data_IF_794030723890
#
_entry.id   IF_794030723890
#
_cell.length_a   1.000
_cell.length_b   1.000
_cell.length_c   1.000
_cell.angle_alpha   90.00
_cell.angle_beta   90.00
_cell.angle_gamma   90.00
#
_symmetry.space_group_name_H-M   'P 1'
#
loop_
_entity.id
_entity.type
_entity.pdbx_description
1 polymer ?
#
# COMPACT_ATOMS: atom_id res chain seq x y z
N UNK A 1 14.46 -5.42 -8.16
CA UNK A 1 14.47 -5.70 -6.56
C UNK A 1 14.73 -7.06 -6.24
N UNK A 2 14.03 -8.28 -7.17
CA UNK A 2 14.24 -10.08 -7.11
C UNK A 2 15.54 -10.01 -6.16
N UNK A 3 17.10 -9.62 -7.09
CA UNK A 3 17.98 -9.28 -6.64
C UNK A 3 18.59 -9.11 -5.56
N UNK A 4 17.77 -8.37 -5.00
CA UNK A 4 18.43 -7.68 -3.66
C UNK A 4 17.76 -8.52 -2.59
N UNK A 5 17.05 -8.74 -2.56
CA UNK A 5 16.52 -9.92 -1.79
C UNK A 5 17.26 -11.39 -2.03
N UNK A 6 17.20 -11.71 -3.16
CA UNK A 6 18.29 -13.12 -3.09
C UNK A 6 20.04 -12.98 -2.30
N UNK A 7 20.40 -11.65 -2.93
CA UNK A 7 21.85 -11.24 -2.16
C UNK A 7 21.69 -11.38 -0.24
N UNK A 8 20.70 -10.80 -0.51
CA UNK A 8 20.07 -10.54 1.41
C UNK A 8 20.15 -12.33 2.00
N UNK A 9 19.61 -12.87 1.31
CA UNK A 9 19.59 -14.47 1.47
C UNK A 9 20.48 -15.46 1.57
N UNK A 10 21.26 -14.92 0.11
CA UNK A 10 22.87 -15.56 0.14
C UNK A 10 23.69 -15.05 1.09
N UNK A 11 23.64 -13.48 1.61
CA UNK A 11 24.58 -13.09 2.58
C UNK A 11 24.55 -14.17 4.54
N UNK A 12 22.88 -14.15 4.26
CA UNK A 12 22.32 -15.20 5.35
C UNK A 12 22.77 -16.34 5.42
N UNK A 13 22.62 -17.10 4.33
CA UNK A 13 23.07 -18.38 4.23
C UNK A 13 24.75 -18.76 4.91
N UNK A 14 25.50 -17.75 3.89
CA UNK A 14 26.88 -17.76 4.40
C UNK A 14 27.19 -17.51 5.44
N UNK A 15 26.73 -16.68 6.25
CA UNK A 15 26.98 -16.04 7.25
C UNK A 15 26.59 -17.29 8.78
N UNK A 16 25.62 -18.06 8.47
CA UNK A 16 24.78 -19.27 9.20
C UNK A 16 26.33 -20.67 8.87
N UNK A 17 26.19 -20.52 7.33
CA UNK A 17 27.88 -21.04 7.23
C UNK A 17 29.31 -21.19 8.36
N UNK A 18 29.32 -19.92 8.00
CA UNK A 18 30.79 -19.34 9.25
C UNK A 18 31.00 -19.73 10.73
N UNK A 19 29.63 -20.37 11.29
CA UNK A 19 29.81 -20.08 13.02
C UNK A 19 29.18 -18.93 13.19
N UNK A 20 29.05 -17.85 12.06
CA UNK A 20 28.96 -16.37 12.66
C UNK A 20 27.20 -16.34 12.60
N UNK A 21 27.45 -15.74 14.17
CA UNK A 21 25.30 -15.47 14.61
C UNK A 21 24.62 -15.11 13.58
N UNK A 22 23.97 -15.80 13.80
CA UNK A 22 22.56 -15.16 12.76
C UNK A 22 22.09 -13.89 12.80
N UNK A 23 22.87 -12.95 12.67
CA UNK A 23 22.11 -11.48 12.34
C UNK A 23 21.77 -10.70 11.19
N UNK A 24 20.43 -10.01 10.99
CA UNK A 24 19.86 -9.34 10.18
C UNK A 24 20.29 -7.94 10.36
N UNK A 25 20.88 -7.08 9.47
CA UNK A 25 20.66 -5.81 10.12
C UNK A 25 20.34 -5.03 9.33
N UNK A 26 18.62 -4.00 9.89
CA UNK A 26 18.00 -3.43 10.18
C UNK A 26 18.27 -2.02 9.81
N UNK A 27 17.68 -0.98 8.68
CA UNK A 27 17.42 0.49 9.41
C UNK A 27 16.74 0.15 10.63
N UNK A 28 16.96 1.14 11.53
CA UNK A 28 16.01 1.46 13.25
C UNK A 28 15.36 2.56 12.76
N UNK A 29 13.69 2.25 12.43
CA UNK A 29 12.95 3.33 12.10
C UNK A 29 12.26 3.84 13.05
N UNK A 30 12.94 3.70 14.59
CA UNK A 30 11.84 4.31 15.99
C UNK A 30 13.10 5.17 16.00
N UNK A 31 14.26 5.53 16.15
CA UNK A 31 14.96 6.78 15.93
C UNK A 31 15.33 7.80 14.63
N UNK A 32 14.65 9.30 15.29
CA UNK A 32 14.37 10.41 14.53
C UNK A 32 15.42 10.63 13.48
N UNK A 33 16.92 10.35 13.99
CA UNK A 33 18.05 10.51 13.29
C UNK A 33 18.44 9.71 12.16
N UNK A 34 17.32 8.89 12.12
CA UNK A 34 17.36 7.94 10.39
C UNK A 34 16.42 8.74 9.48
N UNK A 35 16.08 9.63 9.34
CA UNK A 35 15.06 10.27 8.82
C UNK A 35 15.20 11.94 8.54
N UNK A 36 15.19 12.35 7.21
CA UNK A 36 14.74 13.36 6.50
C UNK A 36 14.05 13.92 5.99
N UNK A 37 13.49 15.19 5.78
CA UNK A 37 12.15 15.56 5.20
C UNK A 37 12.54 16.37 3.91
N UNK A 38 11.96 16.00 2.99
CA UNK A 38 11.99 17.24 1.56
C UNK A 38 10.54 17.25 1.17
N UNK A 39 10.84 18.66 0.94
CA UNK A 39 8.94 19.19 0.10
C UNK A 39 8.20 18.35 -0.61
N UNK A 40 8.86 17.85 -1.47
CA UNK A 40 8.49 16.69 -2.80
C UNK A 40 8.20 15.23 -2.24
N UNK A 41 8.81 15.01 -1.52
CA UNK A 41 8.90 13.51 -0.88
C UNK A 41 8.46 13.28 0.83
N UNK A 42 7.94 14.48 1.37
CA UNK A 42 8.07 14.50 2.50
C UNK A 42 9.39 13.38 3.77
N UNK A 43 8.88 12.73 4.39
CA UNK A 43 9.57 12.12 5.39
C UNK A 43 10.51 10.64 4.20
N UNK A 44 11.77 10.99 4.47
CA UNK A 44 11.90 9.88 3.87
C UNK A 44 13.69 9.22 4.78
N UNK A 45 13.96 8.14 4.97
CA UNK A 45 15.11 7.44 5.30
C UNK A 45 16.38 8.06 4.82
N UNK A 46 17.45 8.45 5.70
CA UNK A 46 18.57 8.91 5.35
C UNK A 46 19.15 8.24 4.29
N UNK A 47 20.10 7.99 3.81
CA UNK A 47 21.43 7.09 3.07
C UNK A 47 21.98 6.15 3.76
N UNK A 48 22.22 6.73 4.41
CA UNK A 48 23.11 5.44 5.78
C UNK A 48 22.43 5.67 7.15
N UNK A 49 21.74 4.65 7.44
CA UNK A 49 20.41 4.78 8.56
C UNK A 49 21.14 3.98 9.43
N UNK A 50 21.32 4.50 11.06
CA UNK A 50 21.96 3.28 11.87
C UNK A 50 20.88 2.30 11.86
N UNK A 51 21.31 1.41 11.76
CA UNK A 51 20.97 0.06 11.71
C UNK A 51 20.57 -0.77 13.41
N UNK A 52 19.75 -1.58 13.20
CA UNK A 52 19.36 -2.61 14.34
C UNK A 52 19.93 -3.53 14.01
N UNK A 53 20.48 -4.77 14.79
CA UNK A 53 20.55 -6.23 14.66
C UNK A 53 19.43 -7.09 15.27
N UNK A 54 18.86 -8.15 14.43
CA UNK A 54 18.24 -8.23 14.62
C UNK A 54 18.64 -9.90 14.26
N UNK A 55 18.06 -11.17 15.44
CA UNK A 55 19.30 -12.18 15.69
C UNK A 55 19.39 -12.42 16.76
N UNK A 56 20.55 -13.37 16.84
CA UNK A 56 21.22 -13.85 18.21
C UNK A 56 20.50 -14.22 19.64
N UNK A 57 20.63 -15.35 19.61
CA UNK A 57 20.09 -15.85 21.01
C UNK A 57 18.65 -16.31 21.38
N UNK A 58 18.29 -17.01 22.19
CA UNK A 58 16.59 -17.03 22.64
C UNK A 58 16.14 -16.18 22.75
N UNK A 59 15.11 -15.96 22.05
CA UNK A 59 14.09 -14.50 23.04
C UNK A 59 13.21 -13.75 21.78
N UNK A 60 12.63 -12.84 22.47
CA UNK A 60 12.28 -11.73 21.10
C UNK A 60 12.77 -11.27 20.06
N UNK A 61 13.84 -11.12 19.54
CA UNK A 61 14.81 -10.84 18.66
C UNK A 61 15.13 -12.25 17.86
N UNK A 62 15.40 -12.83 18.45
CA UNK A 62 15.23 -14.18 17.12
C UNK A 62 13.56 -14.99 16.71
N UNK A 63 13.13 -14.62 17.45
CA UNK A 63 11.26 -14.80 16.26
C UNK A 63 10.97 -13.45 15.42
N UNK A 64 11.53 -12.13 16.15
CA UNK A 64 11.11 -10.92 15.03
C UNK A 64 12.01 -11.30 13.28
N UNK A 65 13.42 -11.83 13.50
CA UNK A 65 14.23 -12.57 12.52
C UNK A 65 13.43 -13.77 11.64
N UNK A 66 12.94 -14.28 12.23
CA UNK A 66 12.26 -15.47 12.07
C UNK A 66 11.01 -15.32 10.68
N UNK A 67 9.99 -14.32 11.98
CA UNK A 67 8.98 -13.74 10.78
C UNK A 67 9.30 -13.01 9.59
N UNK A 68 10.52 -11.91 9.76
CA UNK A 68 10.88 -10.98 9.15
C UNK A 68 11.52 -11.87 7.89
N UNK A 69 12.51 -12.62 8.14
CA UNK A 69 12.62 -13.82 6.49
C UNK A 69 11.38 -14.52 6.23
N UNK A 70 10.39 -15.03 7.00
CA UNK A 70 9.16 -15.31 6.35
C UNK A 70 8.22 -14.61 5.34
N UNK A 71 8.35 -13.34 6.03
CA UNK A 71 7.43 -12.86 4.68
C UNK A 71 8.46 -12.03 3.38
N UNK A 72 9.82 -12.21 3.74
CA UNK A 72 10.67 -11.63 2.42
C UNK A 72 10.28 -12.78 2.05
N UNK A 73 10.71 -14.13 2.32
CA UNK A 73 10.46 -14.97 1.48
C UNK A 73 8.64 -15.30 0.50
N UNK A 74 8.29 -15.04 1.35
CA UNK A 74 6.93 -14.39 0.65
C UNK A 74 6.40 -13.42 -0.54
N UNK A 75 7.30 -12.50 -0.30
CA UNK A 75 7.61 -11.22 -1.00
C UNK A 75 8.40 -11.86 -2.22
N UNK A 76 9.56 -12.80 -1.77
CA UNK A 76 10.19 -13.20 -3.12
C UNK A 76 9.30 -14.38 -4.01
N UNK A 77 8.45 -14.78 -3.96
CA UNK A 77 7.74 -15.86 -4.39
C UNK A 77 6.78 -14.73 -4.71
N UNK A 78 6.12 -13.76 -4.32
CA UNK A 78 5.37 -12.75 -5.67
C UNK A 78 5.63 -11.86 -6.27
N UNK A 79 6.99 -11.73 -5.83
CA UNK A 79 7.49 -10.89 -7.22
C UNK A 79 8.22 -11.60 -8.35
N UNK A 80 8.50 -13.05 -8.13
CA UNK A 80 9.35 -13.75 -8.79
C UNK A 80 7.84 -14.14 -10.04
N UNK A 81 6.79 -14.59 -9.31
CA UNK A 81 5.66 -15.30 -9.73
C UNK A 81 4.74 -13.94 -10.46
N UNK A 82 5.33 -12.68 -10.49
CA UNK A 82 4.50 -11.80 -10.94
C UNK A 82 2.99 -11.82 -10.16
N UNK A 83 2.54 -12.02 -9.07
CA UNK A 83 1.14 -12.06 -8.57
C UNK A 83 1.55 -11.22 -7.39
N UNK A 84 0.36 -10.75 -6.69
CA UNK A 84 0.39 -10.02 -6.11
C UNK A 84 -1.27 -10.62 -4.91
N UNK A 85 -0.73 -9.99 -3.45
CA UNK A 85 -1.27 -10.62 -2.20
C UNK A 85 -1.94 -9.72 -1.15
N UNK A 86 -3.41 -9.42 -0.90
CA UNK A 86 -3.44 -8.27 -0.29
C UNK A 86 -2.75 -8.37 1.24
N UNK A 87 -2.80 -7.27 2.01
CA UNK A 87 -1.96 -7.49 3.17
C UNK A 87 -2.79 -8.55 4.59
N UNK A 88 -3.83 -8.63 4.24
CA UNK A 88 -4.89 -9.26 5.20
C UNK A 88 -4.76 -10.70 4.82
N UNK A 89 -4.99 -11.13 3.50
CA UNK A 89 -4.73 -12.25 2.88
C UNK A 89 -3.30 -12.95 3.71
N UNK A 90 -1.86 -12.26 2.97
CA UNK A 90 -0.66 -12.71 4.13
C UNK A 90 -0.71 -12.83 5.70
N UNK A 91 -2.08 -12.38 6.53
CA UNK A 91 -2.33 -12.06 7.75
C UNK A 91 -2.79 -13.35 8.47
N UNK A 92 -3.97 -13.77 6.62
CA UNK A 92 -4.68 -15.07 7.26
C UNK A 92 -3.82 -16.34 6.69
N UNK A 93 -2.97 -16.25 5.93
CA UNK A 93 -2.68 -17.20 5.63
C UNK A 93 -1.38 -17.78 6.59
N UNK A 94 -1.03 -17.25 7.48
CA UNK A 94 0.12 -17.25 8.51
C UNK A 94 -0.48 -16.63 9.87
N UNK A 95 -1.64 -16.73 10.74
CA UNK A 95 -2.37 -16.13 11.45
C UNK A 95 -1.71 -16.51 12.92
N UNK A 96 -0.91 -18.15 12.86
CA UNK A 96 -0.19 -18.60 14.22
C UNK A 96 1.06 -17.91 13.95
N UNK A 97 1.79 -17.29 13.21
CA UNK A 97 3.07 -16.85 13.39
C UNK A 97 3.06 -15.16 13.87
N UNK A 98 2.47 -14.91 13.38
CA UNK A 98 1.71 -13.02 13.65
C UNK A 98 0.78 -12.69 14.86
N UNK A 99 1.23 -12.12 15.94
CA UNK A 99 0.35 -11.78 17.18
C UNK A 99 -0.78 -10.72 16.40
N UNK A 100 -0.57 -10.46 15.48
CA UNK A 100 -1.36 -8.79 15.10
C UNK A 100 -1.15 -8.73 13.74
N UNK A 101 -1.93 -8.14 12.78
CA UNK A 101 -1.73 -7.24 11.32
C UNK A 101 -0.92 -6.40 11.83
N UNK A 102 -1.13 -5.46 12.68
CA UNK A 102 0.10 -4.38 13.41
C UNK A 102 1.40 -5.08 13.38
N UNK A 103 1.45 -5.90 13.59
CA UNK A 103 3.19 -6.89 13.26
C UNK A 103 3.48 -7.15 11.83
N UNK A 104 2.70 -7.57 11.15
CA UNK A 104 2.90 -7.85 9.82
C UNK A 104 3.14 -6.38 8.98
N UNK A 105 2.25 -5.63 9.46
CA UNK A 105 2.55 -4.53 8.94
C UNK A 105 3.68 -3.79 9.24
N UNK A 106 4.78 -3.49 10.52
CA UNK A 106 5.52 -3.45 11.12
C UNK A 106 6.68 -4.47 9.89
N UNK A 107 6.91 -5.03 9.80
CA UNK A 107 7.83 -5.78 9.33
C UNK A 107 7.80 -5.30 7.76
N UNK A 108 6.69 -5.49 6.96
CA UNK A 108 6.87 -4.79 5.80
C UNK A 108 7.25 -3.63 5.79
N UNK A 109 6.61 -2.68 6.68
CA UNK A 109 7.88 -1.27 6.88
C UNK A 109 9.16 -1.19 6.83
N UNK A 110 9.58 -2.20 7.99
CA UNK A 110 11.23 -2.90 8.20
C UNK A 110 11.79 -3.21 6.51
N UNK A 111 11.10 -4.17 5.96
CA UNK A 111 11.85 -4.65 4.53
C UNK A 111 11.59 -3.59 3.47
N UNK A 112 10.36 -2.72 3.48
CA UNK A 112 10.34 -1.66 2.73
C UNK A 112 11.66 -0.71 2.61
N UNK A 113 12.24 -0.20 3.70
CA UNK A 113 13.40 0.42 4.07
C UNK A 113 14.73 -0.56 4.18
N UNK A 114 14.58 -1.98 4.26
CA UNK A 114 15.66 -2.56 4.11
C UNK A 114 16.08 -2.67 2.30
N UNK A 115 15.10 -2.97 1.72
CA UNK A 115 15.16 -2.88 0.09
C UNK A 115 15.34 -1.49 -0.40
N UNK A 116 15.16 -0.52 0.04
CA UNK A 116 15.18 0.54 -0.09
C UNK A 116 13.98 1.43 -1.43
N UNK A 117 12.94 0.65 -0.81
CA UNK A 117 11.72 0.58 -2.39
C UNK A 117 10.45 0.76 -1.62
N UNK A 118 9.75 1.74 -2.48
CA UNK A 118 8.11 2.37 -2.15
C UNK A 118 7.64 0.49 -2.03
N UNK A 119 6.59 0.73 -1.17
CA UNK A 119 5.92 -1.11 -0.20
C UNK A 119 5.26 -1.19 -1.02
N UNK A 120 4.43 -0.38 -2.55
CA UNK A 120 3.83 -1.34 -3.74
C UNK A 120 4.53 -2.01 -4.06
N UNK A 121 5.57 -1.74 -4.52
CA UNK A 121 6.87 -2.45 -4.92
C UNK A 121 7.38 -4.14 -4.47
N UNK A 122 6.75 -4.06 -3.24
CA UNK A 122 6.65 -5.53 -2.55
C UNK A 122 5.87 -6.66 -3.05
N UNK A 123 4.59 -6.29 -4.10
CA UNK A 123 3.81 -6.90 -4.58
C UNK A 123 2.32 -6.97 -3.27
N UNK A 124 2.69 -6.53 -2.18
CA UNK A 124 1.80 -6.62 -0.98
C UNK A 124 0.53 -5.32 -1.32
N UNK A 125 -0.29 -5.90 -1.73
CA UNK A 125 -1.60 -4.85 -1.81
C UNK A 125 -1.98 -3.95 -0.17
N UNK A 126 -2.13 -2.58 -0.08
CA UNK A 126 -3.31 -2.08 1.03
C UNK A 126 -4.61 -2.51 0.08
N UNK A 127 -5.56 -3.72 1.60
CA UNK A 127 -7.09 -3.12 0.92
C UNK A 127 -7.51 -2.02 0.99
N UNK A 128 -8.48 -1.72 -0.08
CA UNK A 128 -8.84 -0.36 -0.38
C UNK A 128 -10.08 -0.31 0.56
N UNK A 129 -10.83 0.92 1.13
CA UNK A 129 -11.59 1.10 1.72
C UNK A 129 -12.49 2.10 1.08
N UNK A 130 -12.08 2.98 0.45
CA UNK A 130 -12.82 3.73 -0.37
C UNK A 130 -13.42 3.40 -1.52
N UNK A 131 -14.69 5.02 -1.60
CA UNK A 131 -15.67 4.15 -2.43
C UNK A 131 -15.73 5.26 -3.43
N UNK A 132 -15.74 5.16 -4.56
CA UNK A 132 -16.31 6.13 -5.64
C UNK A 132 -17.52 6.02 -6.53
N UNK A 133 -17.95 7.19 -7.10
CA UNK A 133 -18.81 7.10 -7.69
C UNK A 133 -19.29 8.56 -8.76
N UNK A 134 -20.03 8.21 -9.88
CA UNK A 134 -20.11 9.69 -10.78
C UNK A 134 -19.63 9.27 -11.90
N UNK A 135 -19.30 10.47 -12.61
CA UNK A 135 -19.08 10.49 -14.07
C UNK A 135 -17.64 9.99 -14.32
N UNK A 136 -17.43 8.97 -14.34
CA UNK A 136 -16.58 8.11 -14.22
C UNK A 136 -16.12 6.39 -15.17
N UNK A 137 -15.79 6.21 -16.24
CA UNK A 137 -15.63 5.14 -16.33
C UNK A 137 -14.34 4.81 -16.88
N UNK A 138 -13.40 3.63 -15.99
CA UNK A 138 -11.89 3.07 -15.90
C UNK A 138 -12.00 1.76 -16.45
N UNK A 139 -10.80 0.84 -17.03
CA UNK A 139 -10.02 -0.35 -17.20
C UNK A 139 -8.91 -0.60 -16.40
N UNK A 140 -9.01 -1.58 -15.68
CA UNK A 140 -8.42 -2.63 -14.71
C UNK A 140 -7.45 -3.30 -15.99
N UNK A 141 -6.38 -3.58 -15.53
CA UNK A 141 -5.43 -4.37 -16.46
C UNK A 141 -5.91 -5.72 -16.74
N UNK A 142 -6.64 -6.20 -15.92
CA UNK A 142 -7.40 -7.61 -16.46
C UNK A 142 -8.21 -7.49 -17.26
N UNK A 143 -8.52 -5.82 -18.30
CA UNK A 143 -9.63 -5.92 -18.99
C UNK A 143 -10.94 -5.44 -18.51
N UNK A 144 -11.48 -5.28 -17.01
CA UNK A 144 -12.66 -4.97 -16.44
C UNK A 144 -12.93 -3.35 -16.78
N UNK A 145 -14.06 -3.54 -17.58
CA UNK A 145 -14.37 -2.06 -17.64
C UNK A 145 -15.25 -1.90 -16.38
N UNK A 146 -15.11 -1.11 -15.86
CA UNK A 146 -16.37 -0.32 -14.74
C UNK A 146 -16.40 1.17 -14.76
N UNK A 147 -17.88 0.81 -14.91
CA UNK A 147 -18.52 2.28 -14.82
C UNK A 147 -19.23 2.95 -13.61
N UNK A 148 -18.72 4.09 -12.78
CA UNK A 148 -19.05 4.16 -11.83
C UNK A 148 -20.30 5.06 -12.23
N UNK A 149 -20.64 5.55 -13.11
CA UNK A 149 -21.76 6.66 -13.26
C UNK A 149 -23.62 5.36 -12.54
N UNK A 150 -23.25 4.61 -12.59
CA UNK A 150 -24.86 4.02 -12.66
C UNK A 150 -24.52 3.28 -11.03
N UNK A 151 -23.64 3.68 -10.24
CA UNK A 151 -23.79 2.71 -8.35
C UNK A 151 -24.51 3.69 -7.87
N UNK A 152 -25.58 3.06 -6.72
CA UNK A 152 -26.30 3.66 -5.91
C UNK A 152 -25.33 3.68 -4.70
N UNK A 153 -24.89 2.42 -4.60
CA UNK A 153 -23.63 2.98 -3.18
C UNK A 153 -22.29 2.93 -3.32
N UNK A 154 -21.37 3.32 -4.77
CA UNK A 154 -20.74 3.98 -4.82
C UNK A 154 -19.58 2.23 -5.31
N UNK A 155 -18.84 2.33 -6.10
CA UNK A 155 -17.56 1.38 -6.18
C UNK A 155 -16.85 1.37 -5.83
N UNK A 156 -16.56 0.32 -4.42
CA UNK A 156 -15.35 0.52 -4.07
C UNK A 156 -14.13 0.56 -4.98
N UNK A 157 -13.19 1.08 -4.41
CA UNK A 157 -11.78 2.04 -5.54
C UNK A 157 -11.39 0.07 -5.42
N UNK A 158 -9.97 -0.43 -6.60
CA UNK A 158 -9.44 -1.52 -6.61
C UNK A 158 -8.34 -1.25 -5.47
N UNK A 159 -7.63 -2.93 -5.55
CA UNK A 159 -6.59 -3.01 -4.56
C UNK A 159 -5.46 -1.88 -5.05
N UNK A 160 -5.11 -2.66 -6.29
CA UNK A 160 -4.26 -1.85 -7.54
C UNK A 160 -4.98 -0.55 -8.30
N UNK A 161 -4.47 0.95 -7.75
CA UNK A 161 -5.13 1.80 -8.77
C UNK A 161 -3.57 2.19 -9.84
N UNK A 162 -2.45 1.01 -9.99
CA UNK A 162 -1.86 1.72 -10.74
C UNK A 162 -1.93 0.44 -11.76
N UNK A 163 -2.62 -0.51 -12.09
CA UNK A 163 -2.72 -1.41 -13.00
C UNK A 163 -4.18 -0.40 -13.65
N UNK A 164 -4.46 0.49 -13.58
CA UNK A 164 -6.05 1.10 -14.46
C UNK A 164 -4.99 1.89 -15.68
N UNK A 165 -5.28 1.37 -16.46
CA UNK A 165 -5.00 1.66 -17.75
C UNK A 165 -5.62 2.68 -18.72
N UNK A 166 -6.52 3.04 -18.88
CA UNK A 166 -7.75 3.80 -19.25
C UNK A 166 -8.73 4.37 -18.51
N UNK A 167 -8.86 5.73 -18.30
CA UNK A 167 -10.01 6.85 -17.78
C UNK A 167 -10.58 7.38 -18.72
N UNK A 168 -11.82 7.32 -18.62
CA UNK A 168 -12.61 8.55 -19.28
C UNK A 168 -13.76 9.38 -18.80
N UNK A 169 -14.11 10.41 -18.78
CA UNK A 169 -14.84 11.07 -17.78
C UNK A 169 -14.92 12.65 -18.67
N UNK A 170 -16.03 12.86 -18.19
CA UNK A 170 -16.52 14.12 -18.63
C UNK A 170 -16.95 15.13 -17.24
N UNK A 171 -16.58 14.67 -16.27
CA UNK A 171 -16.99 15.36 -15.11
C UNK A 171 -16.26 16.76 -15.02
N UNK A 172 -16.33 17.80 -14.44
CA UNK A 172 -16.28 19.07 -14.28
C UNK A 172 -15.45 19.20 -12.72
N UNK A 173 -15.53 18.55 -11.60
CA UNK A 173 -15.26 18.39 -10.30
C UNK A 173 -14.70 17.01 -9.72
N UNK A 174 -13.62 17.05 -8.69
CA UNK A 174 -14.25 15.97 -8.19
C UNK A 174 -14.63 16.15 -6.20
N UNK A 175 -15.74 16.09 -6.20
CA UNK A 175 -16.01 15.73 -4.83
C UNK A 175 -15.33 14.66 -3.72
N UNK A 176 -14.13 14.97 -2.78
CA UNK A 176 -13.71 14.14 -1.69
C UNK A 176 -14.53 14.47 -0.37
N UNK A 177 -15.32 13.32 -0.26
CA UNK A 177 -16.03 13.36 0.66
C UNK A 177 -15.39 12.27 2.57
N UNK A 178 -14.95 13.06 3.64
CA UNK A 178 -14.80 12.34 4.48
C UNK A 178 -15.13 11.28 4.91
N UNK A 179 -16.69 11.65 5.39
CA UNK A 179 -17.33 10.25 6.25
C UNK A 179 -18.18 9.31 5.39
N UNK A 180 -18.62 8.35 5.42
CA UNK A 180 -19.03 7.40 4.44
C UNK A 180 -20.24 7.48 4.77
N UNK A 181 -20.99 7.83 5.61
CA UNK A 181 -22.27 8.17 5.81
C UNK A 181 -22.63 9.46 5.20
N UNK A 182 -21.82 10.62 5.18
CA UNK A 182 -22.10 11.70 4.16
C UNK A 182 -21.95 11.24 3.03
N UNK A 183 -21.51 10.64 2.32
CA UNK A 183 -20.92 10.21 1.16
C UNK A 183 -22.31 9.44 0.93
N UNK A 184 -23.10 8.58 1.44
CA UNK A 184 -24.15 7.66 1.43
C UNK A 184 -25.20 8.86 1.04
N UNK A 185 -25.08 9.49 2.13
CA UNK A 185 -26.64 10.13 1.95
C UNK A 185 -26.58 10.84 0.35
N UNK A 186 -25.56 11.76 0.36
CA UNK A 186 -25.21 12.59 -0.88
C UNK A 186 -25.79 11.82 -2.30
N UNK A 187 -25.13 10.21 -2.50
CA UNK A 187 -26.34 9.59 -3.19
C UNK A 187 -27.20 8.98 -3.55
N UNK A 188 -28.14 9.07 -1.85
CA UNK A 188 -29.36 8.86 -1.56
C UNK A 188 -30.24 9.91 -2.09
N UNK A 189 -29.40 11.13 -2.09
CA UNK A 189 -30.34 12.44 -2.27
C UNK A 189 -30.12 12.94 -4.25
N UNK A 190 -29.44 11.75 -4.76
CA UNK A 190 -29.33 12.33 -6.34
C UNK A 190 -28.54 13.18 -6.55
N UNK A 191 -27.93 13.33 -5.81
CA UNK A 191 -26.34 14.87 -5.45
C UNK A 191 -25.71 15.13 -7.20
N UNK A 192 -25.33 13.40 -7.41
CA UNK A 192 -24.80 13.16 -8.64
C UNK A 192 -25.18 14.05 -10.01
N UNK A 193 -27.21 13.85 -9.76
CA UNK A 193 -27.84 13.89 -11.07
C UNK A 193 -28.05 15.54 -10.57
N UNK A 194 -28.45 16.32 -9.74
CA UNK A 194 -28.82 17.54 -9.60
C UNK A 194 -26.68 18.33 -9.94
N UNK A 195 -25.87 17.77 -9.75
CA UNK A 195 -24.62 18.26 -9.69
C UNK A 195 -23.38 18.03 -11.17
N UNK A 196 -24.67 16.93 -12.00
CA UNK A 196 -23.80 16.36 -12.83
C UNK A 196 -23.25 17.88 -14.02
N UNK A 197 -21.69 17.00 -14.86
CA UNK A 197 -21.47 16.25 -14.59
C UNK A 197 -20.26 15.98 -13.48
N UNK A 198 -20.22 15.18 -12.47
CA UNK A 198 -19.10 15.28 -11.56
C UNK A 198 -18.58 13.78 -10.61
N UNK A 199 -17.85 13.47 -9.90
CA UNK A 199 -17.26 12.76 -9.55
C UNK A 199 -17.21 12.69 -7.99
N UNK A 200 -18.06 11.81 -6.96
CA UNK A 200 -18.02 11.47 -5.72
C UNK A 200 -16.90 10.69 -5.35
N UNK A 201 -15.85 10.99 -4.56
CA UNK A 201 -14.98 9.95 -3.71
C UNK A 201 -15.01 10.17 -2.15
N UNK A 202 -14.87 9.00 -1.75
CA UNK A 202 -14.94 9.05 -0.31
C UNK A 202 -13.61 7.93 0.21
N UNK A 203 -12.84 8.44 1.34
CA UNK A 203 -12.23 7.69 1.62
C UNK A 203 -12.60 7.02 3.51
N UNK A 204 -13.31 7.12 3.59
CA UNK A 204 -14.37 6.75 4.88
C UNK A 204 -13.53 6.44 6.25
N UNK A 205 -13.22 8.59 6.36
CA UNK A 205 -12.24 8.96 7.18
C UNK A 205 -10.74 9.05 6.71
N UNK A 206 -9.93 9.04 7.31
CA UNK A 206 -8.36 9.16 7.13
C UNK A 206 -8.48 8.38 5.91
N UNK A 207 -8.47 9.30 4.51
CA UNK A 207 -7.62 7.78 3.46
C UNK A 207 -6.57 6.96 3.55
N UNK A 208 -6.74 5.84 2.63
CA UNK A 208 -6.11 5.05 2.35
C UNK A 208 -4.68 5.08 1.39
N UNK A 209 -4.20 4.33 1.25
CA UNK A 209 -3.17 4.78 -0.03
C UNK A 209 -3.36 4.04 -1.21
N UNK A 210 -4.71 3.92 -1.83
CA UNK A 210 -5.46 3.56 -2.98
C UNK A 210 -6.44 5.11 -2.97
N UNK A 211 -7.06 5.33 -2.34
CA UNK A 211 -7.53 6.52 -2.20
C UNK A 211 -7.39 7.39 -3.07
N UNK A 212 -5.79 7.82 -1.71
CA UNK A 212 -4.94 8.80 -2.55
C UNK A 212 -4.41 8.56 -3.91
N UNK A 213 -3.78 6.95 -3.90
CA UNK A 213 -3.37 7.01 -5.84
C UNK A 213 -4.12 7.09 -6.24
N UNK A 214 -5.63 6.76 -6.48
CA UNK A 214 -6.90 7.15 -7.51
C UNK A 214 -6.93 8.57 -7.42
N UNK A 215 -7.43 9.53 -6.53
CA UNK A 215 -7.41 10.75 -6.36
C UNK A 215 -6.30 11.64 -7.07
N UNK A 216 -5.02 11.26 -7.13
CA UNK A 216 -3.59 11.76 -7.45
C UNK A 216 -3.53 11.39 -9.24
N UNK A 217 -3.83 9.99 -9.68
CA UNK A 217 -4.39 9.34 -11.17
C UNK A 217 -5.29 10.27 -11.46
N UNK A 218 -6.79 10.57 -10.97
CA UNK A 218 -7.76 11.45 -11.75
C UNK A 218 -6.90 12.56 -11.95
N UNK A 219 -6.48 12.95 -10.92
CA UNK A 219 -5.72 14.38 -10.57
C UNK A 219 -5.37 14.85 -12.10
N UNK A 220 -3.91 13.98 -12.19
CA UNK A 220 -3.09 13.84 -13.44
C UNK A 220 -3.21 13.70 -14.93
N UNK A 221 -4.53 13.40 -15.05
CA UNK A 221 -5.50 12.81 -16.39
C UNK A 221 -6.56 13.54 -16.48
N UNK A 222 -7.36 13.58 -15.36
CA UNK A 222 -8.72 14.80 -16.13
C UNK A 222 -8.07 16.28 -15.88
N UNK A 223 -7.24 16.65 -14.88
CA UNK A 223 -6.53 17.76 -14.37
C UNK A 223 -8.32 19.28 -14.01
N UNK A 224 -8.82 18.38 -13.30
CA UNK A 224 -10.40 19.20 -13.06
C UNK A 224 -10.26 18.87 -11.49
N UNK A 225 -11.08 20.36 -10.41
CA UNK A 225 -10.73 20.40 -9.62
C UNK A 225 -11.26 19.06 -8.37
N UNK A 226 -10.34 19.33 -7.43
CA UNK A 226 -10.79 18.57 -6.20
C UNK A 226 -10.80 19.34 -5.01
N UNK A 227 -12.33 19.01 -4.89
CA UNK A 227 -13.16 19.91 -3.47
C UNK A 227 -13.00 19.12 -1.90
N UNK A 228 -12.95 19.18 -1.39
CA UNK A 228 -13.04 18.21 -0.01
C UNK A 228 -14.11 18.92 1.00
N UNK A 229 -14.48 17.65 1.08
CA UNK A 229 -15.85 18.33 2.49
C UNK A 229 -15.64 17.28 3.53
#
# INVERSE_FOLDING_TARGET
>A
LLKKIEDIFQDYVHKNSTKSLSVLALPNRKIWKNTSYTRERGLKLIENPILQKIGNRSGPSSQKLIKVMHVLTKIHSLIKSNTYRTKRELYYEDVTIFKSQKELDDILDDLACLLKTPKVQLHVLTTSKGCIAGHLKFKEAEGNYIDCSKTTQGILLPNDISSITYIQSDARFILLVEKSAVFQMLLDSNFIEEFQPCILITGKGFPDVNTREMLRKLWDVLEIPILGL
#
